data_IF_988898950662
#
_entry.id   IF_988898950662
#
_cell.length_a   1.000
_cell.length_b   1.000
_cell.length_c   1.000
_cell.angle_alpha   90.00
_cell.angle_beta   90.00
_cell.angle_gamma   90.00
#
_symmetry.space_group_name_H-M   'P 1'
#
loop_
_entity.id
_entity.type
_entity.pdbx_description
1 polymer ?
#
# COMPACT_ATOMS: atom_id res chain seq x y z
N UNK A 1 -13.98 25.75 23.48
CA UNK A 1 -14.08 24.48 23.66
C UNK A 1 -14.96 23.69 23.12
N UNK A 2 -14.93 23.80 22.20
CA UNK A 2 -16.14 23.22 21.08
C UNK A 2 -15.55 23.44 19.56
N UNK A 3 -14.81 22.41 19.15
CA UNK A 3 -14.45 21.53 18.35
C UNK A 3 -13.27 20.62 18.29
N UNK A 4 -13.37 19.48 18.80
CA UNK A 4 -12.95 18.57 18.55
C UNK A 4 -13.48 17.78 17.29
N UNK A 5 -13.74 18.04 16.57
CA UNK A 5 -14.25 17.36 14.94
C UNK A 5 -13.14 16.25 15.06
N UNK A 6 -13.63 14.72 14.89
CA UNK A 6 -13.17 13.70 14.07
C UNK A 6 -12.41 14.07 13.11
N UNK A 7 -10.91 14.32 13.95
CA UNK A 7 -9.70 14.96 12.88
C UNK A 7 -9.20 13.52 12.37
N UNK A 8 -8.98 13.72 11.08
CA UNK A 8 -7.98 12.68 10.37
C UNK A 8 -6.87 12.77 10.29
N UNK A 9 -5.98 13.71 10.85
CA UNK A 9 -4.61 13.24 11.49
C UNK A 9 -4.85 12.36 12.72
N UNK A 10 -5.71 12.33 13.72
CA UNK A 10 -5.89 11.45 14.78
C UNK A 10 -5.86 10.04 14.43
N UNK A 11 -6.65 10.04 13.43
CA UNK A 11 -7.27 8.97 12.84
C UNK A 11 -6.28 8.10 12.15
N UNK A 12 -5.23 9.00 11.18
CA UNK A 12 -4.16 8.24 10.52
C UNK A 12 -3.07 7.51 11.50
N UNK A 13 -3.23 8.68 12.62
CA UNK A 13 -2.23 8.01 13.76
C UNK A 13 -2.53 6.60 14.40
N UNK A 14 -4.07 6.43 14.29
CA UNK A 14 -4.50 4.87 15.36
C UNK A 14 -4.03 4.28 13.89
N UNK A 15 -4.69 4.54 12.60
CA UNK A 15 -4.13 3.61 11.54
C UNK A 15 -2.94 3.25 11.89
N UNK A 16 -2.01 3.78 11.90
CA UNK A 16 -0.51 4.01 11.86
C UNK A 16 -0.30 2.78 13.34
N UNK A 17 -1.25 3.01 14.35
CA UNK A 17 -1.04 2.21 15.73
C UNK A 17 -1.60 0.81 15.62
N UNK A 18 -2.95 0.90 14.58
CA UNK A 18 -3.05 -0.79 13.79
C UNK A 18 -2.07 -1.29 13.18
N UNK A 19 -1.34 -1.25 12.13
CA UNK A 19 -0.62 -1.22 11.16
C UNK A 19 0.85 -2.10 12.36
N UNK A 20 1.41 -1.21 13.12
CA UNK A 20 2.07 -1.96 14.24
C UNK A 20 2.29 -2.85 15.04
N UNK A 21 0.83 -2.59 15.25
CA UNK A 21 0.25 -4.24 16.00
C UNK A 21 0.34 -5.43 15.58
N UNK A 22 -0.40 -5.75 14.28
CA UNK A 22 -0.49 -6.73 12.72
C UNK A 22 1.45 -7.00 12.92
N UNK A 23 1.76 -5.82 13.00
CA UNK A 23 3.62 -6.11 12.80
C UNK A 23 4.12 -7.07 13.62
N UNK A 24 4.00 -6.12 15.23
CA UNK A 24 4.18 -7.32 15.84
C UNK A 24 4.36 -8.47 16.39
N UNK A 25 3.03 -8.65 16.06
CA UNK A 25 2.31 -10.05 16.29
C UNK A 25 2.85 -10.87 15.13
N UNK A 26 3.61 -10.44 13.64
CA UNK A 26 3.64 -11.37 13.04
C UNK A 26 4.99 -11.52 13.13
N UNK A 27 5.86 -10.41 13.67
CA UNK A 27 7.48 -10.94 13.91
C UNK A 27 7.80 -11.60 15.08
N UNK A 28 6.54 -11.27 16.02
CA UNK A 28 7.14 -12.36 17.63
C UNK A 28 6.87 -14.09 16.96
N UNK A 29 5.94 -13.84 16.57
CA UNK A 29 5.69 -15.46 15.69
C UNK A 29 6.84 -15.66 15.22
N UNK A 30 6.99 -15.13 13.96
CA UNK A 30 8.34 -15.83 13.54
C UNK A 30 9.68 -15.74 13.95
N UNK A 31 10.14 -14.99 14.94
CA UNK A 31 11.09 -14.98 15.71
C UNK A 31 11.21 -16.55 16.91
N UNK A 32 9.96 -16.79 17.33
CA UNK A 32 9.77 -17.97 18.10
C UNK A 32 9.53 -19.16 17.17
N UNK A 33 9.72 -19.20 16.28
CA UNK A 33 9.02 -20.19 15.41
C UNK A 33 8.50 -21.15 15.39
N UNK A 34 7.05 -20.79 16.08
CA UNK A 34 5.88 -21.50 16.62
C UNK A 34 5.16 -21.86 15.68
N UNK A 35 5.37 -21.31 14.38
CA UNK A 35 3.86 -21.37 13.41
C UNK A 35 4.60 -21.05 11.90
N UNK A 36 5.91 -20.43 11.39
CA UNK A 36 6.94 -20.37 9.89
C UNK A 36 6.13 -21.69 8.69
N UNK A 37 5.67 -22.36 9.76
CA UNK A 37 5.25 -24.00 8.73
C UNK A 37 4.02 -24.12 8.53
N UNK A 38 3.34 -23.49 9.63
CA UNK A 38 1.85 -23.08 9.11
C UNK A 38 1.39 -21.70 8.44
N UNK A 39 2.44 -20.71 8.32
CA UNK A 39 2.30 -19.54 8.04
C UNK A 39 2.65 -19.52 6.44
N UNK A 40 3.19 -20.61 5.60
CA UNK A 40 3.94 -21.30 4.60
C UNK A 40 2.45 -21.93 3.86
N UNK A 41 1.58 -22.09 4.51
CA UNK A 41 0.52 -23.26 3.60
C UNK A 41 -0.66 -21.92 3.72
N UNK A 42 -1.07 -22.25 2.07
CA UNK A 42 -2.41 -21.77 1.98
C UNK A 42 -3.40 -22.75 2.57
N UNK A 43 -4.38 -21.30 3.11
CA UNK A 43 -5.35 -21.79 4.09
C UNK A 43 -6.19 -21.89 3.35
N UNK A 44 -6.96 -20.92 2.13
CA UNK A 44 -8.07 -20.69 1.17
C UNK A 44 -7.77 -20.09 -0.22
N UNK A 45 -7.99 -20.11 -0.83
CA UNK A 45 -7.91 -19.71 -2.48
C UNK A 45 -9.27 -18.38 -2.45
N UNK A 46 -9.06 -17.52 -2.79
CA UNK A 46 -10.37 -16.41 -2.63
C UNK A 46 -9.98 -15.28 -3.64
N UNK A 47 -10.81 -14.95 -4.77
CA UNK A 47 -10.47 -14.40 -5.96
C UNK A 47 -9.44 -14.52 -6.99
N UNK A 48 -9.03 -15.88 -7.08
CA UNK A 48 -7.96 -16.15 -7.24
C UNK A 48 -6.33 -16.10 -7.07
N UNK A 49 -6.59 -15.41 -5.72
CA UNK A 49 -5.38 -15.32 -4.68
C UNK A 49 -5.38 -16.65 -3.81
N UNK A 50 -4.12 -17.28 -3.47
CA UNK A 50 -3.68 -18.07 -2.65
C UNK A 50 -3.96 -16.99 -0.76
N UNK A 51 -4.43 -17.46 -0.06
CA UNK A 51 -4.21 -16.37 1.17
C UNK A 51 -3.52 -17.78 2.65
N UNK A 52 -2.78 -17.10 2.50
CA UNK A 52 -1.70 -17.92 3.38
C UNK A 52 -1.59 -17.73 4.88
N UNK A 53 -1.64 -18.74 5.95
CA UNK A 53 -1.58 -18.78 7.11
C UNK A 53 -1.07 -17.53 7.76
N UNK A 54 -0.30 -16.61 7.52
CA UNK A 54 0.09 -15.00 7.65
C UNK A 54 -0.58 -14.24 7.69
N UNK A 55 -1.81 -14.38 6.53
CA UNK A 55 -2.52 -13.12 6.60
C UNK A 55 -3.73 -13.37 7.20
N UNK A 56 -4.10 -14.94 7.23
CA UNK A 56 -5.03 -14.93 8.32
C UNK A 56 -5.21 -14.70 9.78
N UNK A 57 -4.10 -14.32 10.24
CA UNK A 57 -3.57 -13.81 11.48
C UNK A 57 -3.58 -12.09 11.76
N UNK A 58 -3.30 -11.99 10.50
CA UNK A 58 -2.80 -10.69 10.46
C UNK A 58 -4.10 -9.74 9.96
N UNK A 59 -5.33 -10.34 9.70
CA UNK A 59 -6.48 -10.19 9.48
C UNK A 59 -7.53 -9.75 10.82
N UNK A 60 -7.07 -11.00 11.52
CA UNK A 60 -7.49 -11.44 12.76
C UNK A 60 -7.17 -9.96 14.10
N UNK A 61 -5.78 -9.79 13.84
CA UNK A 61 -5.09 -8.75 14.71
C UNK A 61 -6.03 -6.81 14.57
N UNK A 62 -5.71 -6.82 12.37
CA UNK A 62 -5.87 -5.94 12.42
C UNK A 62 -7.91 -5.52 12.39
N UNK A 63 -8.63 -6.55 12.51
CA UNK A 63 -10.48 -6.16 12.52
C UNK A 63 -10.31 -5.99 13.98
N UNK A 64 -9.80 -6.40 14.99
CA UNK A 64 -9.35 -6.39 16.48
C UNK A 64 -9.09 -5.09 16.97
N UNK A 65 -8.05 -4.97 16.21
CA UNK A 65 -7.37 -3.37 16.51
C UNK A 65 -8.22 -2.06 16.38
N UNK A 66 -8.63 -2.29 14.53
CA UNK A 66 -9.56 -1.36 14.67
C UNK A 66 -11.12 -0.87 15.35
N UNK A 67 -11.24 -2.16 15.39
CA UNK A 67 -12.41 -2.39 16.55
C UNK A 67 -12.23 -1.51 17.90
N UNK A 68 -11.35 -1.77 18.39
CA UNK A 68 -10.57 -1.21 20.19
C UNK A 68 -10.29 0.53 19.88
N UNK A 69 -9.53 0.77 18.58
CA UNK A 69 -9.14 2.31 18.34
C UNK A 69 -9.75 3.26 17.78
N UNK A 70 -11.02 2.46 16.95
CA UNK A 70 -11.70 2.97 15.99
C UNK A 70 -13.27 3.24 16.58
N UNK A 71 -14.08 2.58 16.98
CA UNK A 71 -14.90 2.22 16.94
C UNK A 71 -15.82 3.29 17.29
N UNK A 72 -15.37 3.47 18.50
CA UNK A 72 -16.00 4.61 18.84
C UNK A 72 -16.28 6.11 18.32
N UNK A 73 -14.64 6.67 18.02
CA UNK A 73 -14.94 8.00 17.17
C UNK A 73 -14.89 7.85 15.95
N UNK A 74 -14.59 6.71 14.92
CA UNK A 74 -14.91 6.99 13.98
C UNK A 74 -15.36 5.77 13.44
N UNK A 75 -16.75 5.31 13.84
CA UNK A 75 -17.82 4.16 13.40
C UNK A 75 -17.59 4.35 11.73
N UNK A 76 -17.57 2.28 11.44
CA UNK A 76 -17.32 2.68 9.12
C UNK A 76 -17.63 1.27 9.31
N UNK A 77 -17.44 0.77 8.31
CA UNK A 77 -17.08 -0.35 7.83
C UNK A 77 -15.49 -0.38 6.79
N UNK A 78 -15.01 -1.87 6.94
CA UNK A 78 -13.83 -2.00 6.38
C UNK A 78 -13.91 -3.13 5.46
N UNK A 79 -13.48 -2.45 4.45
CA UNK A 79 -12.93 -3.18 2.59
C UNK A 79 -11.59 -3.96 3.00
N UNK A 80 -11.57 -5.23 3.08
CA UNK A 80 -10.10 -5.96 3.09
C UNK A 80 -10.23 -7.03 2.21
N UNK A 81 -9.01 -7.19 1.79
CA UNK A 81 -8.22 -8.59 1.01
C UNK A 81 -8.73 -9.60 2.54
N UNK A 82 -9.19 -10.52 1.11
CA UNK A 82 -9.78 -11.92 1.47
C UNK A 82 -11.09 -11.86 2.42
N UNK A 83 -12.22 -10.94 2.37
CA UNK A 83 -13.42 -10.77 2.42
C UNK A 83 -14.33 -10.46 1.61
N UNK A 84 -15.39 -11.27 1.13
CA UNK A 84 -16.54 -10.96 0.18
C UNK A 84 -17.21 -9.69 0.96
N UNK A 85 -17.56 -9.11 1.96
CA UNK A 85 -18.25 -8.48 2.50
C UNK A 85 -18.05 -7.48 3.47
N UNK A 86 -18.42 -6.08 3.80
CA UNK A 86 -17.44 -4.82 4.15
C UNK A 86 -17.83 -5.77 5.88
N UNK A 87 -16.79 -5.66 6.73
CA UNK A 87 -16.86 -5.82 8.15
C UNK A 87 -17.17 -4.76 8.72
N UNK A 88 -17.86 -4.73 10.17
CA UNK A 88 -18.36 -3.32 10.84
C UNK A 88 -17.12 -2.76 11.40
N UNK A 89 -16.99 -1.70 11.61
CA UNK A 89 -16.14 -0.90 12.51
C UNK A 89 -16.91 0.29 13.31
N UNK A 90 -17.19 -0.75 14.90
CA UNK A 90 -18.42 -0.22 15.77
C UNK A 90 -19.83 0.03 14.70
N UNK A 91 -20.92 0.61 15.78
CA UNK A 91 -21.79 0.99 15.28
C UNK A 91 -22.18 2.21 14.31
N UNK A 92 -22.12 2.13 13.25
CA UNK A 92 -22.68 3.37 12.44
C UNK A 92 -24.30 4.24 13.10
N UNK A 93 -23.31 5.37 12.92
CA UNK A 93 -24.61 6.36 13.78
C UNK A 93 -26.12 6.02 12.65
N UNK A 94 -27.38 6.71 13.17
CA UNK A 94 -28.28 6.30 12.27
C UNK A 94 -28.42 7.62 11.67
N UNK A 95 -28.46 7.14 9.85
CA UNK A 95 -28.72 7.50 8.61
C UNK A 95 -28.25 9.34 8.41
N UNK A 96 -27.32 9.84 9.26
CA UNK A 96 -27.35 11.42 8.45
C UNK A 96 -25.66 11.95 9.15
N UNK A 97 -24.85 11.00 9.39
CA UNK A 97 -23.04 11.70 9.57
C UNK A 97 -22.52 10.32 8.71
N UNK A 98 -21.62 10.70 7.78
CA UNK A 98 -20.77 9.94 6.87
C UNK A 98 -20.51 9.10 7.60
N UNK A 99 -20.62 7.80 7.21
CA UNK A 99 -19.52 6.94 8.20
C UNK A 99 -18.18 6.48 7.18
N UNK A 100 -17.48 5.86 8.18
CA UNK A 100 -15.62 5.76 7.61
C UNK A 100 -16.11 4.69 6.81
N UNK A 101 -15.60 4.46 5.62
CA UNK A 101 -15.13 3.90 4.87
C UNK A 101 -13.58 2.88 5.13
N UNK A 102 -12.95 2.15 5.74
CA UNK A 102 -12.31 1.90 5.46
C UNK A 102 -11.66 0.79 4.81
N UNK A 103 -10.43 0.79 3.85
CA UNK A 103 -9.61 -0.06 2.83
C UNK A 103 -8.09 -0.52 3.66
N UNK A 104 -8.01 -1.87 3.57
CA UNK A 104 -6.87 -2.29 4.13
C UNK A 104 -6.18 -3.79 2.96
N UNK A 105 -4.87 -3.44 3.20
CA UNK A 105 -4.40 -5.07 3.16
C UNK A 105 -3.26 -5.62 4.13
N UNK A 106 -3.78 -6.71 5.16
CA UNK A 106 -3.24 -6.70 6.28
C UNK A 106 -1.51 -6.98 6.12
N UNK A 107 -1.21 -7.79 4.71
CA UNK A 107 0.00 -8.11 4.56
C UNK A 107 0.33 -8.05 3.22
N UNK A 108 0.38 -6.97 2.23
CA UNK A 108 1.41 -6.66 0.82
C UNK A 108 2.93 -7.00 1.22
N UNK A 109 2.46 -7.84 -0.16
CA UNK A 109 3.64 -8.50 -0.44
C UNK A 109 4.34 -9.93 0.39
N UNK A 110 3.17 -10.38 1.01
CA UNK A 110 3.14 -11.81 1.51
C UNK A 110 3.90 -12.77 1.07
N UNK A 111 4.41 -13.07 -0.24
CA UNK A 111 4.92 -13.99 -0.94
C UNK A 111 6.50 -13.73 -0.82
N UNK A 112 7.09 -12.04 -1.27
CA UNK A 112 8.26 -11.51 -0.69
C UNK A 112 9.01 -11.67 0.91
N UNK A 113 7.79 -11.51 1.94
CA UNK A 113 8.37 -11.47 2.90
C UNK A 113 8.25 -13.10 3.36
N UNK A 114 7.57 -14.22 3.01
CA UNK A 114 7.55 -15.48 3.34
C UNK A 114 8.62 -16.41 2.45
N UNK A 115 9.10 -15.90 1.73
CA UNK A 115 10.33 -16.03 1.31
C UNK A 115 11.81 -15.24 1.93
N UNK A 116 11.51 -14.31 2.94
CA UNK A 116 12.87 -13.60 3.51
C UNK A 116 13.77 -12.58 2.48
N UNK A 117 12.91 -12.07 1.61
CA UNK A 117 13.39 -11.45 -0.07
C UNK A 117 13.32 -9.98 0.31
N UNK A 118 12.46 -9.53 0.58
CA UNK A 118 12.01 -8.29 1.28
C UNK A 118 10.69 -7.87 1.80
N UNK A 119 10.75 -7.08 2.32
CA UNK A 119 9.47 -6.26 3.74
C UNK A 119 8.66 -6.49 2.71
N UNK A 120 7.27 -7.16 3.77
CA UNK A 120 5.78 -6.68 3.57
C UNK A 120 5.30 -5.28 4.02
N UNK A 121 3.99 -5.05 3.80
CA UNK A 121 3.56 -3.48 4.69
C UNK A 121 1.83 -4.34 4.86
N UNK A 122 1.73 -3.12 6.45
CA UNK A 122 0.27 -3.26 6.57
C UNK A 122 -0.06 -1.68 5.83
N UNK A 123 -1.32 -2.05 5.13
CA UNK A 123 -1.69 -1.03 4.20
C UNK A 123 -3.30 -0.34 4.57
N UNK A 124 -3.46 0.69 5.62
CA UNK A 124 -5.04 0.99 5.68
C UNK A 124 -5.11 2.59 5.08
N UNK A 125 -6.29 2.53 4.73
CA UNK A 125 -6.64 3.87 4.30
C UNK A 125 -8.09 3.90 5.05
N UNK A 126 -8.49 5.23 4.40
CA UNK A 126 -10.15 5.90 5.47
C UNK A 126 -10.69 6.98 4.77
N UNK A 127 -11.78 7.23 4.20
CA UNK A 127 -12.56 8.23 3.50
C UNK A 127 -13.75 8.14 4.66
N UNK A 128 -14.67 9.23 4.53
CA UNK A 128 -15.48 9.35 4.68
C UNK A 128 -16.69 9.24 3.52
N UNK A 129 -17.14 8.28 3.49
CA UNK A 129 -18.07 7.37 2.83
C UNK A 129 -17.64 7.33 1.50
N UNK A 130 -16.35 6.47 1.41
CA UNK A 130 -15.48 6.52 0.42
C UNK A 130 -16.09 5.89 -0.73
N UNK A 131 -15.75 5.65 -1.79
CA UNK A 131 -16.21 4.96 -2.84
C UNK A 131 -15.34 4.32 -4.00
N UNK A 132 -14.52 5.32 -3.82
CA UNK A 132 -13.31 5.45 -5.24
C UNK A 132 -12.17 5.62 -4.40
N UNK A 133 -10.93 5.38 -4.82
CA UNK A 133 -9.76 5.08 -4.16
C UNK A 133 -9.66 6.73 -3.44
N UNK A 134 -9.66 7.69 -5.05
CA UNK A 134 -9.57 9.32 -4.71
C UNK A 134 -10.54 9.58 -3.11
N UNK A 135 -11.25 8.59 -2.85
CA UNK A 135 -11.99 9.48 -1.66
C UNK A 135 -11.16 9.05 -0.54
N UNK A 136 -10.11 8.42 -0.69
CA UNK A 136 -9.71 8.00 0.55
C UNK A 136 -8.39 9.34 1.13
N UNK A 137 -9.25 9.83 2.39
CA UNK A 137 -8.65 10.91 3.26
C UNK A 137 -7.58 10.54 4.27
N UNK A 138 -7.22 9.70 4.76
CA UNK A 138 -6.07 9.32 5.42
C UNK A 138 -5.22 7.54 4.71
N UNK A 139 -4.28 7.98 5.18
CA UNK A 139 -3.34 6.30 5.00
C UNK A 139 -2.49 6.48 6.16
N UNK A 140 -1.81 4.99 5.83
CA UNK A 140 -0.99 4.13 7.30
C UNK A 140 -0.52 3.36 6.02
N UNK A 141 1.10 3.07 6.33
CA UNK A 141 1.71 2.03 5.75
C UNK A 141 2.86 1.69 6.44
N UNK A 142 2.83 0.41 7.17
CA UNK A 142 3.56 0.18 7.95
C UNK A 142 4.38 -1.29 7.49
N UNK A 143 5.58 -1.01 7.84
CA UNK A 143 6.37 -1.86 7.15
C UNK A 143 6.71 -3.35 7.91
N UNK A 144 6.56 -4.59 7.29
CA UNK A 144 6.85 -5.86 8.12
C UNK A 144 8.18 -6.36 8.07
N UNK A 145 9.76 -5.63 8.30
CA UNK A 145 10.82 -5.47 7.78
C UNK A 145 11.18 -7.48 7.40
N UNK A 146 11.87 -8.20 6.98
CA UNK A 146 12.79 -9.21 7.28
C UNK A 146 13.13 -9.75 8.30
N UNK A 147 13.41 -10.88 8.83
CA UNK A 147 13.93 -11.35 10.10
C UNK A 147 14.98 -10.64 10.38
N UNK A 148 15.79 -10.31 9.37
CA UNK A 148 17.17 -9.97 9.25
C UNK A 148 17.26 -8.23 9.47
N UNK A 149 16.37 -7.30 9.64
CA UNK A 149 16.33 -5.76 9.81
C UNK A 149 16.21 -5.83 11.30
N UNK A 150 16.70 -4.87 11.40
CA UNK A 150 17.18 -4.36 12.59
C UNK A 150 15.78 -3.08 12.45
N UNK A 151 15.33 -2.33 11.79
CA UNK A 151 14.89 -1.17 11.93
C UNK A 151 13.54 -1.33 10.57
N UNK A 152 12.17 -0.38 11.20
CA UNK A 152 11.17 -1.19 10.27
C UNK A 152 10.41 0.18 9.99
N UNK A 153 9.83 0.47 8.98
CA UNK A 153 9.28 2.27 8.81
C UNK A 153 8.13 2.40 8.93
N UNK A 154 7.07 3.63 9.69
CA UNK A 154 5.87 3.39 9.92
C UNK A 154 5.26 5.05 9.60
N UNK A 155 4.62 5.24 8.86
CA UNK A 155 4.39 6.13 7.72
C UNK A 155 3.22 6.56 7.90
N UNK A 156 2.54 7.85 8.22
CA UNK A 156 0.31 7.72 8.29
C UNK A 156 0.99 9.71 8.09
N UNK A 157 -0.24 9.73 7.10
CA UNK A 157 -0.74 11.22 6.38
C UNK A 157 -2.47 11.06 6.17
N UNK A 158 -2.54 12.37 6.23
CA UNK A 158 -4.13 12.67 5.93
C UNK A 158 -3.96 13.93 4.44
N UNK A 159 -5.12 13.93 3.30
CA UNK A 159 -5.57 14.67 2.62
C UNK A 159 -4.97 16.13 2.68
N UNK A 160 -5.09 16.60 3.99
CA UNK A 160 -5.20 18.34 4.48
C UNK A 160 -3.45 18.61 5.10
N UNK A 161 -2.46 17.68 5.01
CA UNK A 161 -1.26 18.03 4.90
C UNK A 161 -0.41 17.48 6.07
N UNK A 162 -1.21 16.73 7.17
CA UNK A 162 0.06 16.09 8.50
C UNK A 162 0.31 14.83 7.49
N UNK A 163 1.65 14.46 8.04
CA UNK A 163 2.55 13.84 7.81
C UNK A 163 3.30 13.27 8.96
N UNK A 164 3.40 11.85 9.30
CA UNK A 164 4.52 11.32 10.29
C UNK A 164 5.09 10.38 9.90
N UNK A 165 6.45 10.02 9.55
CA UNK A 165 7.07 9.01 9.37
C UNK A 165 8.18 8.70 10.48
N UNK A 166 8.06 7.47 10.61
CA UNK A 166 9.03 7.16 11.78
C UNK A 166 9.86 5.23 11.09
N UNK A 167 11.09 5.82 12.05
CA UNK A 167 11.88 4.18 11.89
C UNK A 167 11.74 3.80 13.39
N UNK A 168 11.09 2.38 13.79
CA UNK A 168 11.17 1.43 14.65
C UNK A 168 12.53 0.93 14.73
N UNK A 169 13.31 1.21 15.88
CA UNK A 169 14.50 0.48 15.96
C UNK A 169 14.02 -0.84 17.05
N UNK A 170 14.04 -2.06 16.08
CA UNK A 170 13.17 -3.22 16.50
C UNK A 170 14.20 -4.23 17.58
N UNK A 171 14.61 -3.37 18.49
CA UNK A 171 15.53 -4.47 19.80
C UNK A 171 14.28 -4.60 21.10
N UNK A 172 14.59 -4.87 22.25
CA UNK A 172 13.85 -4.96 23.20
C UNK A 172 13.42 -3.99 23.40
N UNK A 173 14.17 -2.66 23.52
CA UNK A 173 13.37 -1.54 24.48
C UNK A 173 13.01 -0.58 23.09
N UNK A 174 12.50 -1.26 22.22
CA UNK A 174 11.67 -0.38 20.64
C UNK A 174 11.39 0.94 20.99
N UNK A 175 12.17 1.49 20.58
CA UNK A 175 11.82 2.98 19.65
C UNK A 175 11.95 3.65 18.86
N UNK A 176 11.48 4.94 18.64
CA UNK A 176 11.01 5.15 17.10
C UNK A 176 12.00 6.15 16.79
N UNK A 177 12.41 6.77 15.75
CA UNK A 177 13.16 7.82 15.33
C UNK A 177 12.40 8.49 14.24
N UNK A 178 12.28 9.89 14.57
CA UNK A 178 11.27 10.79 13.41
C UNK A 178 12.25 10.74 12.38
N UNK A 179 11.64 10.82 10.82
CA UNK A 179 12.06 10.72 9.50
C UNK A 179 11.24 11.68 8.92
N UNK A 180 11.51 11.47 7.47
CA UNK A 180 11.04 12.61 6.53
C UNK A 180 11.23 11.29 5.05
N UNK A 181 9.94 11.26 4.77
CA UNK A 181 9.93 10.77 2.93
C UNK A 181 10.31 12.19 2.02
N UNK A 182 11.68 11.85 1.34
CA UNK A 182 12.31 12.48 0.42
C UNK A 182 12.63 11.89 -0.85
N UNK A 183 11.13 12.30 -1.83
CA UNK A 183 11.01 11.64 -3.02
C UNK A 183 12.67 12.45 -3.41
N UNK A 184 12.64 11.89 -4.49
CA UNK A 184 13.93 12.56 -5.98
C UNK A 184 12.80 13.86 -6.08
N UNK A 185 13.99 14.71 -5.99
CA UNK A 185 13.68 16.31 -6.37
C UNK A 185 14.09 16.94 -7.78
N UNK A 186 15.11 15.87 -8.45
CA UNK A 186 15.04 16.40 -9.48
C UNK A 186 14.39 15.65 -10.85
N UNK A 187 15.11 15.83 -11.88
CA UNK A 187 14.02 15.22 -13.51
C UNK A 187 15.16 14.21 -14.32
N UNK A 188 16.02 14.28 -13.49
CA UNK A 188 16.62 13.21 -13.97
C UNK A 188 17.04 11.36 -13.56
N UNK A 189 16.41 11.18 -14.80
CA UNK A 189 16.34 9.53 -14.93
C UNK A 189 17.56 9.02 -14.75
N UNK A 190 18.63 9.03 -15.27
CA UNK A 190 19.89 8.49 -15.36
C UNK A 190 20.13 7.98 -14.36
N UNK A 191 20.93 6.07 -14.23
CA UNK A 191 21.28 5.78 -13.04
C UNK A 191 19.77 5.52 -11.93
N UNK A 192 18.69 6.44 -12.36
CA UNK A 192 17.44 5.89 -11.07
C UNK A 192 16.81 4.65 -11.51
N UNK A 193 15.96 4.55 -10.24
CA UNK A 193 15.29 3.26 -10.65
C UNK A 193 13.41 3.52 -10.97
N UNK A 194 13.32 3.43 -12.08
CA UNK A 194 12.37 3.03 -12.89
C UNK A 194 11.56 2.10 -13.07
N UNK A 195 10.45 1.25 -12.42
CA UNK A 195 10.11 0.70 -12.22
C UNK A 195 9.19 0.12 -13.43
N UNK A 196 9.06 -0.70 -14.15
CA UNK A 196 8.21 -1.24 -14.64
C UNK A 196 7.32 -2.71 -14.51
N UNK A 197 6.34 -2.94 -13.89
CA UNK A 197 6.19 -4.32 -13.24
C UNK A 197 5.57 -5.35 -14.07
N UNK A 198 6.49 -6.36 -13.85
CA UNK A 198 6.14 -7.32 -14.51
C UNK A 198 6.68 -8.59 -13.95
N UNK A 199 5.74 -9.14 -13.28
CA UNK A 199 6.14 -10.23 -12.03
C UNK A 199 5.60 -11.64 -12.35
N UNK A 200 4.76 -11.89 -13.43
CA UNK A 200 4.33 -13.15 -13.68
C UNK A 200 4.60 -13.60 -15.19
N UNK A 201 5.07 -14.50 -15.79
CA UNK A 201 5.32 -15.61 -16.74
C UNK A 201 3.86 -15.42 -17.70
N UNK A 202 4.35 -15.16 -18.54
CA UNK A 202 3.14 -14.85 -19.30
C UNK A 202 3.03 -12.97 -20.01
N UNK A 203 3.36 -12.74 -18.52
CA UNK A 203 3.29 -11.27 -19.23
C UNK A 203 4.60 -10.48 -19.39
N UNK A 204 5.65 -11.38 -19.11
CA UNK A 204 7.34 -10.72 -19.39
C UNK A 204 7.22 -10.22 -20.78
N UNK A 205 6.61 -10.59 -21.33
CA UNK A 205 7.37 -10.49 -23.32
C UNK A 205 6.17 -9.14 -23.62
N UNK A 206 5.19 -9.19 -23.50
CA UNK A 206 4.20 -7.72 -23.86
C UNK A 206 4.50 -6.36 -22.59
N UNK A 207 4.32 -6.67 -21.10
CA UNK A 207 4.96 -5.55 -20.84
C UNK A 207 6.41 -4.97 -20.83
N UNK A 208 7.40 -6.43 -21.27
CA UNK A 208 8.95 -6.09 -20.99
C UNK A 208 9.40 -4.95 -22.71
N UNK A 209 8.32 -5.48 -24.26
CA UNK A 209 8.51 -4.49 -25.22
C UNK A 209 7.88 -3.54 -24.58
N UNK A 210 6.94 -3.32 -24.13
CA UNK A 210 6.05 -1.83 -23.51
C UNK A 210 6.93 -0.70 -22.53
N UNK A 211 7.47 -1.56 -21.99
CA UNK A 211 8.76 -1.12 -21.17
C UNK A 211 9.60 -0.68 -21.86
N UNK A 212 10.46 -1.56 -22.87
CA UNK A 212 11.26 -0.79 -23.74
C UNK A 212 11.01 0.24 -24.74
N UNK A 213 9.50 0.53 -24.94
CA UNK A 213 9.21 1.54 -26.03
C UNK A 213 9.28 2.93 -24.82
N UNK A 214 8.51 2.81 -23.34
CA UNK A 214 8.83 3.96 -22.11
C UNK A 214 10.14 4.17 -22.22
N UNK A 215 10.75 3.60 -22.00
CA UNK A 215 12.14 4.03 -21.19
C UNK A 215 13.15 4.23 -22.39
N UNK A 216 13.22 3.85 -23.54
CA UNK A 216 13.70 3.98 -24.71
C UNK A 216 15.48 5.22 -24.58
N UNK A 217 16.52 4.95 -24.21
CA UNK A 217 17.67 5.54 -24.36
C UNK A 217 17.90 6.10 -22.88
N UNK A 218 17.05 5.25 -21.53
CA UNK A 218 17.46 6.03 -20.69
C UNK A 218 18.00 4.63 -19.98
N UNK A 219 19.00 5.06 -19.25
CA UNK A 219 20.17 4.23 -18.44
C UNK A 219 19.43 3.81 -16.71
N UNK A 220 18.15 3.37 -17.10
CA UNK A 220 17.77 3.05 -15.58
C UNK A 220 17.18 1.23 -15.33
N UNK A 221 17.08 1.26 -13.97
CA UNK A 221 17.14 -0.12 -13.27
C UNK A 221 15.71 -0.11 -12.87
N UNK A 222 15.66 -1.51 -13.18
CA UNK A 222 14.10 -2.36 -13.14
C UNK A 222 14.25 -3.01 -11.05
N UNK A 223 13.45 -2.37 -9.63
CA UNK A 223 12.75 -3.50 -8.72
C UNK A 223 11.80 -4.08 -8.81
N UNK A 224 12.15 -5.51 -9.39
CA UNK A 224 10.81 -6.17 -9.07
C UNK A 224 10.54 -6.68 -8.14
N UNK A 225 9.93 -5.58 -7.46
CA UNK A 225 9.19 -6.05 -5.58
C UNK A 225 7.67 -5.99 -6.10
N UNK A 226 7.17 -7.45 -5.65
CA UNK A 226 6.19 -8.03 -5.68
C UNK A 226 5.22 -7.24 -4.56
N UNK A 227 5.13 -5.99 -4.04
CA UNK A 227 4.49 -5.47 -3.25
C UNK A 227 4.18 -3.55 -3.28
N UNK A 228 3.07 -3.33 -3.13
CA UNK A 228 2.48 -2.22 -4.07
C UNK A 228 2.82 -1.36 -2.92
N UNK A 229 2.86 -1.00 -1.59
CA UNK A 229 3.39 -0.34 -0.46
C UNK A 229 4.81 -0.16 -0.65
N UNK A 230 5.30 -1.23 -0.97
CA UNK A 230 7.07 -1.23 -1.29
C UNK A 230 7.47 -0.30 -2.50
N UNK A 231 6.88 -0.26 -2.94
CA UNK A 231 6.48 0.30 -4.61
C UNK A 231 6.65 1.98 -4.45
N UNK A 232 5.65 2.28 -3.49
CA UNK A 232 4.33 3.05 -3.23
C UNK A 232 6.01 4.29 -2.20
N UNK A 233 6.18 3.40 -1.25
CA UNK A 233 7.33 4.07 -0.25
C UNK A 233 8.93 3.94 -0.93
N UNK A 234 9.45 3.08 -1.80
CA UNK A 234 10.04 3.32 -2.56
C UNK A 234 10.46 4.57 -3.13
N UNK A 235 9.09 5.46 -3.91
CA UNK A 235 9.22 6.45 -4.78
C UNK A 235 9.05 7.29 -3.56
N UNK A 236 8.42 7.18 -2.25
CA UNK A 236 8.08 8.32 -1.64
C UNK A 236 9.43 8.65 -0.87
N UNK A 237 10.31 7.86 -0.67
CA UNK A 237 10.98 7.50 0.19
C UNK A 237 12.59 8.38 -0.35
N UNK A 238 12.44 8.41 -2.07
CA UNK A 238 13.53 8.74 -3.26
C UNK A 238 14.18 7.50 -3.70
N UNK A 239 14.00 6.52 -2.90
CA UNK A 239 14.66 5.04 -3.46
C UNK A 239 14.33 4.78 -5.26
N UNK A 240 13.43 4.90 -5.54
CA UNK A 240 12.83 4.84 -6.95
C UNK A 240 12.31 6.20 -7.44
N UNK A 241 12.51 6.53 -8.69
CA UNK A 241 12.12 7.86 -9.47
C UNK A 241 10.70 7.60 -10.15
N UNK A 242 10.12 6.54 -10.25
CA UNK A 242 9.17 6.10 -10.75
C UNK A 242 8.67 4.63 -10.89
N UNK A 243 7.28 4.55 -10.44
CA UNK A 243 6.98 3.08 -10.99
C UNK A 243 5.52 3.33 -11.73
N UNK A 244 5.59 1.91 -12.58
CA UNK A 244 4.31 2.20 -13.84
C UNK A 244 4.76 0.39 -13.50
N UNK A 245 2.66 0.30 -13.44
CA UNK A 245 2.05 -0.94 -12.95
C UNK A 245 0.76 -1.05 -14.64
N UNK A 246 0.80 -1.84 -16.22
CA UNK A 246 0.31 -1.75 -16.52
C UNK A 246 -0.25 -3.10 -16.72
N UNK A 247 -0.52 -4.03 -15.97
CA UNK A 247 -0.45 -5.42 -15.76
C UNK A 247 -2.18 -5.18 -16.53
N UNK A 248 -3.21 -4.52 -15.39
CA UNK A 248 -4.31 -5.04 -16.17
C UNK A 248 -4.45 -4.45 -18.02
N UNK A 249 -3.61 -4.10 -18.32
CA UNK A 249 -3.36 -3.95 -20.02
C UNK A 249 -3.01 -5.00 -20.50
N UNK A 250 -1.85 -5.04 -20.24
CA UNK A 250 -0.91 -6.23 -20.78
C UNK A 250 -0.99 -7.43 -20.42
N UNK A 251 -1.32 -8.08 -19.18
CA UNK A 251 -1.46 -9.19 -19.00
C UNK A 251 -2.61 -9.67 -17.90
N UNK A 252 -4.07 -9.43 -19.01
CA UNK A 252 -5.53 -8.96 -17.75
C UNK A 252 -5.63 -10.56 -17.47
N UNK A 253 -5.16 -11.70 -17.41
CA UNK A 253 -5.03 -13.06 -17.27
C UNK A 253 -4.35 -12.76 -15.72
N UNK A 254 -3.44 -12.48 -15.55
CA UNK A 254 -2.51 -12.56 -14.48
C UNK A 254 -2.91 -11.48 -13.03
N UNK A 255 -1.80 -11.98 -11.93
CA UNK A 255 -1.86 -11.03 -11.03
C UNK A 255 -2.35 -9.49 -10.81
N UNK A 256 -2.72 -8.30 -10.26
CA UNK A 256 -2.98 -7.39 -10.61
C UNK A 256 -2.89 -6.63 -9.35
N UNK A 257 -2.65 -5.25 -9.36
CA UNK A 257 -2.83 -4.33 -8.06
C UNK A 257 -4.13 -4.40 -8.37
N UNK A 258 -4.91 -4.62 -6.78
CA UNK A 258 -6.47 -3.91 -6.54
C UNK A 258 -6.38 -3.28 -5.58
N UNK A 259 -7.89 -2.59 -5.32
CA UNK A 259 -7.75 -1.38 -4.87
C UNK A 259 -6.96 -0.88 -3.12
N UNK A 260 -7.18 -2.34 -2.40
CA UNK A 260 -6.63 -2.41 -1.33
C UNK A 260 -4.95 -2.30 -0.87
N UNK A 261 -4.46 -2.83 -2.16
CA UNK A 261 -2.94 -2.96 -2.45
C UNK A 261 -2.42 -1.20 -2.31
N UNK A 262 -3.08 -0.69 -3.22
CA UNK A 262 -3.07 1.15 -2.95
C UNK A 262 -3.75 1.86 -1.25
N UNK A 263 -4.58 1.06 -0.77
CA UNK A 263 -5.01 1.89 0.41
C UNK A 263 -4.57 2.68 1.51
N UNK A 264 -2.86 2.65 1.35
CA UNK A 264 -1.86 3.98 2.01
C UNK A 264 -1.24 4.79 1.22
N UNK A 265 -1.87 4.80 -0.67
CA UNK A 265 -1.15 5.61 -1.11
C UNK A 265 -1.19 7.29 -0.57
N UNK A 266 -2.51 7.96 0.49
CA UNK A 266 -2.32 9.25 0.67
C UNK A 266 -0.88 9.63 1.15
N UNK A 267 -0.33 8.74 1.71
CA UNK A 267 1.11 8.80 2.63
C UNK A 267 1.96 9.06 1.49
N UNK A 268 1.87 8.45 0.66
CA UNK A 268 3.39 8.86 -1.12
C UNK A 268 2.75 10.21 -1.82
N UNK A 269 1.34 10.59 -1.41
CA UNK A 269 0.81 11.71 -1.76
C UNK A 269 1.55 13.17 -0.50
N UNK A 270 0.94 12.83 0.33
CA UNK A 270 1.57 13.60 1.31
C UNK A 270 2.97 14.17 1.46
N UNK A 271 4.01 12.94 0.73
CA UNK A 271 5.60 12.80 0.26
C UNK A 271 5.72 14.05 -0.25
N UNK A 272 4.87 14.32 -1.29
CA UNK A 272 5.13 15.38 -2.70
C UNK A 272 4.96 14.22 -4.11
N UNK A 273 4.92 12.93 -4.11
CA UNK A 273 4.44 12.19 -5.13
C UNK A 273 3.83 12.04 -5.76
N UNK A 274 3.31 12.11 -6.83
CA UNK A 274 2.20 12.09 -7.80
C UNK A 274 1.51 10.58 -7.88
N UNK A 275 0.62 10.04 -7.20
CA UNK A 275 0.20 8.75 -7.57
C UNK A 275 -1.07 8.52 -8.21
N UNK A 276 -1.07 8.20 -9.28
CA UNK A 276 -1.95 8.18 -10.62
C UNK A 276 -2.48 7.01 -10.96
N UNK A 277 -3.95 7.02 -11.90
CA UNK A 277 -3.98 5.95 -13.03
C UNK A 277 -3.53 5.93 -13.96
N UNK A 278 -3.27 4.78 -14.51
CA UNK A 278 -2.78 3.91 -16.02
C UNK A 278 -3.65 3.97 -16.60
N UNK A 279 -3.49 4.11 -18.08
CA UNK A 279 -3.41 5.77 -18.88
C UNK A 279 -4.00 6.76 -17.59
N UNK A 280 -2.77 8.27 -17.77
CA UNK A 280 -3.19 9.59 -16.77
C UNK A 280 -4.22 9.76 -16.44
N UNK A 281 -4.95 9.83 -15.33
CA UNK A 281 -6.16 9.98 -14.39
C UNK A 281 -6.15 9.84 -12.88
N UNK A 282 -7.50 10.09 -12.45
CA UNK A 282 -7.47 10.50 -10.70
C UNK A 282 -7.70 8.61 -10.88
N UNK A 283 -8.24 8.25 -9.48
CA UNK A 283 -8.10 6.77 -8.84
C UNK A 283 -9.23 6.68 -9.09
N UNK A 284 -10.04 6.68 -9.77
CA UNK A 284 -11.93 6.57 -9.96
C UNK A 284 -12.05 5.29 -9.62
N UNK A 285 -10.98 4.01 -8.85
CA UNK A 285 -11.79 2.29 -8.88
C UNK A 285 -12.16 2.71 -7.67
N UNK A 286 -13.18 1.33 -7.48
CA UNK A 286 -14.29 1.43 -6.54
C UNK A 286 -13.62 0.85 -5.66
N UNK A 287 -14.09 1.35 -4.08
CA UNK A 287 -13.51 0.07 -3.17
C UNK A 287 -14.04 -0.75 -2.99
N UNK A 288 -13.61 -1.90 -3.16
CA UNK A 288 -13.82 -3.67 -3.74
C UNK A 288 -12.03 -4.35 -3.27
N UNK A 289 -12.52 -5.45 -3.59
CA UNK A 289 -11.54 -6.51 -3.23
C UNK A 289 -10.53 -7.03 -4.88
N UNK A 290 -11.42 -6.81 -6.16
CA UNK A 290 -11.32 -7.32 -6.74
C UNK A 290 -11.24 -6.17 -7.79
N UNK A 291 -11.70 -5.07 -8.27
CA UNK A 291 -10.98 -4.42 -9.62
C UNK A 291 -9.73 -4.42 -10.04
N UNK A 292 -9.31 -4.76 -10.67
CA UNK A 292 -7.64 -4.45 -11.26
C UNK A 292 -7.43 -3.17 -11.57
N UNK A 293 -6.42 -3.00 -11.15
CA UNK A 293 -5.61 -0.97 -10.85
C UNK A 293 -4.65 -1.34 -11.55
N UNK A 294 -4.82 -0.40 -12.54
CA UNK A 294 -3.46 0.37 -13.44
C UNK A 294 -3.48 1.40 -13.15
N UNK A 295 -1.59 1.84 -12.13
CA UNK A 295 -1.22 2.75 -11.79
C UNK A 295 0.28 2.93 -12.06
N UNK A 296 0.26 4.83 -12.22
CA UNK A 296 1.84 4.95 -11.55
C UNK A 296 1.85 5.77 -10.16
N UNK A 297 3.48 5.95 -9.95
CA UNK A 297 3.79 6.62 -9.25
C UNK A 297 5.39 6.97 -9.65
N UNK A 298 4.78 8.57 -9.24
CA UNK A 298 6.22 9.23 -10.24
C UNK A 298 6.72 10.70 -8.48
N UNK A 299 8.25 10.19 -8.37
CA UNK A 299 8.45 11.09 -7.12
C UNK A 299 8.20 12.81 -7.61
N UNK A 300 8.28 13.01 -8.73
CA UNK A 300 7.33 14.66 -8.95
C UNK A 300 7.31 14.94 -10.07
N UNK A 301 6.38 16.05 -11.00
CA UNK A 301 5.64 16.32 -11.96
C UNK A 301 6.92 16.30 -12.88
N UNK A 302 7.98 16.44 -12.93
CA UNK A 302 8.54 16.94 -14.36
C UNK A 302 9.30 15.41 -14.43
N UNK A 303 9.44 14.41 -13.75
CA UNK A 303 9.12 13.25 -14.30
C UNK A 303 8.11 12.08 -14.50
N UNK A 304 6.86 12.80 -13.86
CA UNK A 304 6.07 12.44 -14.32
C UNK A 304 5.09 13.11 -15.95
N UNK A 305 5.62 14.07 -16.26
CA UNK A 305 5.59 14.55 -17.45
C UNK A 305 6.64 13.72 -18.61
N UNK A 306 7.82 13.75 -18.06
CA UNK A 306 8.60 13.05 -19.37
C UNK A 306 7.92 11.69 -19.82
N UNK A 307 7.78 11.03 -18.31
CA UNK A 307 7.10 9.73 -18.66
C UNK A 307 5.63 9.01 -19.42
N UNK A 308 5.08 10.67 -18.88
CA UNK A 308 3.39 10.28 -19.91
C UNK A 308 3.80 10.71 -20.77
N UNK A 309 4.58 11.33 -22.03
CA UNK A 309 5.08 11.23 -22.95
C UNK A 309 5.76 10.68 -23.80
N UNK A 310 6.33 9.79 -22.99
CA UNK A 310 6.38 8.15 -23.84
C UNK A 310 5.77 7.29 -23.57
N UNK A 311 4.66 7.27 -23.13
CA UNK A 311 3.47 6.39 -22.71
C UNK A 311 3.14 5.77 -24.40
N UNK A 312 3.03 4.53 -24.41
CA UNK A 312 2.88 4.01 -25.68
C UNK A 312 1.73 3.74 -25.51
N UNK A 313 0.07 3.91 -26.44
CA UNK A 313 -1.19 3.25 -26.19
C UNK A 313 -1.26 1.70 -25.57
N UNK A 314 -1.71 1.93 -24.87
CA UNK A 314 -2.46 0.99 -23.86
C UNK A 314 -3.61 0.44 -24.82
N UNK A 315 -3.98 -0.90 -25.02
CA UNK A 315 -5.35 -1.58 -25.12
C UNK A 315 -6.29 -1.07 -24.82
N UNK A 316 -7.44 -0.91 -25.05
CA UNK A 316 -8.67 -0.71 -25.23
C UNK A 316 -9.29 -2.06 -25.06
#
# INVERSE_FOLDING_TARGET
MMQDSISTEALARQLAEVGREVRELLRSTAVHGAQLDTDRQVVRTEGGDDVFGVDARAEEVLIAALRRRCAERWPGVLVMEGFDEPIPIGTPLPAAAPTWTYLADPVDGTRGYLAGSHSAWVLIGAGRSAKVLEDLEVGAAVEIPTLRAGIAMVACADSTGYLSVQEDVLTAESTSLQRELIPKADADLQRSFVTVVRLLPGGHAAIGSWADDVLQGLEVYDDMYPCSGGQLMAVASGAASAVLDPRPFLHPEGFHTHPYDLAAFVVARAAGVIVEALPPGPLLFPIDTSTPVAWAAYANEQIAAQLRDRLPKLPT
#
